data_IF_484095737173
#
_entry.id   IF_484095737173
#
_cell.length_a   1.000
_cell.length_b   1.000
_cell.length_c   1.000
_cell.angle_alpha   90.00
_cell.angle_beta   90.00
_cell.angle_gamma   90.00
#
_symmetry.space_group_name_H-M   'P 1'
#
loop_
_entity.id
_entity.type
_entity.pdbx_description
1 polymer ?
#
# COMPACT_ATOMS: atom_id res chain seq x y z
N UNK A 1 -8.40 -12.44 1.65
CA UNK A 1 -8.29 -12.80 -0.12
C UNK A 1 -7.68 -13.51 -0.73
N UNK A 2 -6.29 -14.38 -0.08
CA UNK A 2 -5.58 -15.29 -0.46
C UNK A 2 -6.04 -16.97 -0.08
N UNK A 3 -6.92 -16.86 1.50
CA UNK A 3 -7.64 -18.04 1.23
C UNK A 3 -8.70 -18.64 0.24
N UNK A 4 -8.97 -17.72 -0.39
CA UNK A 4 -10.01 -17.80 -1.66
C UNK A 4 -9.46 -18.06 -2.76
N UNK A 5 -8.20 -17.10 -2.38
CA UNK A 5 -7.59 -17.89 -4.42
C UNK A 5 -7.21 -18.93 -4.27
N UNK A 6 -6.30 -19.63 -3.14
CA UNK A 6 -5.73 -20.52 -3.05
C UNK A 6 -7.03 -21.60 -2.78
N UNK A 7 -7.60 -21.73 -2.21
CA UNK A 7 -8.53 -23.14 -1.61
C UNK A 7 -9.60 -23.09 -2.26
N UNK A 8 -10.68 -22.22 -2.43
CA UNK A 8 -11.97 -21.66 -3.17
C UNK A 8 -11.63 -21.48 -4.56
N UNK A 9 -11.57 -20.39 -5.15
CA UNK A 9 -10.94 -20.86 -6.63
C UNK A 9 -10.84 -21.74 -7.53
N UNK A 10 -9.80 -23.03 -7.12
CA UNK A 10 -9.88 -23.64 -7.83
C UNK A 10 -10.83 -24.74 -7.93
N UNK A 11 -11.73 -24.51 -6.87
CA UNK A 11 -12.71 -25.37 -7.03
C UNK A 11 -14.03 -24.59 -7.60
N UNK A 12 -14.05 -23.67 -7.17
CA UNK A 12 -15.05 -23.28 -7.25
C UNK A 12 -15.28 -22.30 -9.03
N UNK A 13 -14.43 -21.54 -9.36
CA UNK A 13 -14.07 -21.26 -10.89
C UNK A 13 -14.65 -20.17 -11.22
N UNK A 14 -15.17 -19.72 -10.33
CA UNK A 14 -16.35 -18.09 -9.84
C UNK A 14 -15.26 -17.02 -10.89
N UNK A 15 -13.82 -16.75 -10.87
CA UNK A 15 -13.63 -15.37 -11.03
C UNK A 15 -12.62 -16.16 -12.30
N UNK A 16 -11.94 -15.33 -13.63
CA UNK A 16 -11.05 -15.35 -14.34
C UNK A 16 -10.05 -14.80 -14.43
N UNK A 17 -10.12 -13.56 -13.54
CA UNK A 17 -8.92 -13.62 -12.76
C UNK A 17 -8.81 -12.66 -11.39
N UNK A 18 -7.91 -12.56 -10.40
CA UNK A 18 -8.34 -12.02 -9.39
C UNK A 18 -7.49 -11.13 -9.07
N UNK A 19 -7.18 -9.83 -8.43
CA UNK A 19 -6.89 -8.64 -8.18
C UNK A 19 -6.86 -8.50 -6.32
N UNK A 20 -5.88 -8.48 -6.07
CA UNK A 20 -5.51 -8.70 -4.10
C UNK A 20 -4.59 -7.69 -3.74
N UNK A 21 -5.57 -6.99 -3.58
CA UNK A 21 -5.04 -5.74 -2.58
C UNK A 21 -4.20 -6.05 -1.13
N UNK A 22 -3.01 -5.49 -0.81
CA UNK A 22 -2.84 -5.65 0.27
C UNK A 22 -2.90 -7.18 1.11
N UNK A 23 -1.68 -7.87 0.59
CA UNK A 23 -1.30 -9.59 0.42
C UNK A 23 -0.86 -9.54 1.76
N UNK A 24 -1.33 -9.91 3.10
CA UNK A 24 -0.40 -9.45 4.50
C UNK A 24 0.35 -11.04 4.72
N UNK A 25 1.34 -11.30 5.45
CA UNK A 25 1.93 -12.37 5.50
C UNK A 25 0.50 -13.08 6.17
N UNK A 26 -0.06 -12.95 7.11
CA UNK A 26 -1.42 -14.24 7.41
C UNK A 26 -2.44 -13.91 6.53
N UNK A 27 -3.21 -15.49 6.53
CA UNK A 27 -4.47 -15.37 5.31
C UNK A 27 -5.55 -15.91 6.12
N UNK A 28 -6.68 -15.83 6.20
CA UNK A 28 -7.67 -15.70 6.89
C UNK A 28 -7.79 -17.72 7.00
N UNK A 29 -7.65 -18.03 8.57
CA UNK A 29 -8.24 -19.67 8.77
C UNK A 29 -9.43 -19.75 7.90
N UNK A 30 -9.58 -20.37 7.24
CA UNK A 30 -10.85 -21.42 6.85
C UNK A 30 -11.30 -22.56 8.45
N UNK A 31 -10.52 -22.82 8.89
CA UNK A 31 -10.97 -23.63 10.48
C UNK A 31 -11.55 -22.26 11.37
N UNK A 32 -11.20 -21.10 11.22
CA UNK A 32 -11.24 -20.42 12.32
C UNK A 32 -10.49 -20.22 13.38
N UNK A 33 -9.47 -20.92 13.32
CA UNK A 33 -8.17 -21.09 14.09
C UNK A 33 -6.93 -20.37 13.54
N UNK A 34 -7.01 -19.27 14.07
CA UNK A 34 -5.78 -18.58 13.69
C UNK A 34 -4.25 -19.49 13.30
N UNK A 35 -4.25 -20.22 14.56
CA UNK A 35 -2.51 -21.41 14.61
C UNK A 35 -2.74 -21.82 13.78
N UNK A 36 -3.73 -21.94 12.82
CA UNK A 36 -3.72 -23.01 11.21
C UNK A 36 -3.25 -22.13 10.18
N UNK A 37 -2.65 -20.55 10.32
CA UNK A 37 -2.64 -20.11 9.40
C UNK A 37 -1.27 -18.97 9.48
N UNK A 38 -0.71 -19.45 10.98
CA UNK A 38 0.70 -18.54 11.40
C UNK A 38 1.90 -18.95 11.10
N UNK A 39 1.82 -20.60 10.79
CA UNK A 39 2.95 -21.35 10.09
C UNK A 39 3.64 -21.00 8.75
N UNK A 40 2.59 -20.10 7.91
CA UNK A 40 2.58 -20.21 6.84
C UNK A 40 2.48 -18.94 5.97
N UNK A 41 3.43 -17.91 5.49
CA UNK A 41 3.13 -16.89 4.90
C UNK A 41 1.99 -17.56 2.90
N UNK A 42 1.31 -15.88 3.56
CA UNK A 42 0.12 -16.56 2.76
C UNK A 42 0.26 -15.97 1.04
N UNK A 43 0.91 -16.97 0.56
CA UNK A 43 1.60 -16.70 -1.05
C UNK A 43 0.62 -17.54 -1.78
N UNK A 44 0.12 -16.66 -2.51
CA UNK A 44 -0.64 -17.42 -3.95
C UNK A 44 0.40 -18.66 -4.56
N UNK A 45 -0.30 -19.80 -4.74
CA UNK A 45 -0.04 -20.81 -5.04
C UNK A 45 0.44 -20.63 -6.31
N UNK A 46 1.48 -21.36 -7.14
CA UNK A 46 1.32 -20.78 -8.49
C UNK A 46 1.08 -21.57 -9.54
N UNK A 47 0.50 -22.72 -9.14
CA UNK A 47 -0.66 -23.76 -10.01
C UNK A 47 -1.57 -23.09 -10.41
N UNK A 48 -2.25 -21.56 -9.96
CA UNK A 48 -3.28 -20.84 -10.37
C UNK A 48 -3.90 -20.94 -11.88
N UNK A 49 -5.21 -21.44 -12.48
CA UNK A 49 -5.40 -21.13 -13.66
C UNK A 49 -5.88 -20.35 -14.33
N UNK A 50 -5.55 -19.33 -13.15
CA UNK A 50 -6.15 -17.81 -13.64
C UNK A 50 -5.26 -16.95 -13.28
N UNK A 51 -5.07 -15.88 -14.14
CA UNK A 51 -3.78 -14.93 -13.67
C UNK A 51 -4.27 -14.01 -12.55
N UNK A 52 -3.59 -13.75 -11.02
CA UNK A 52 -3.54 -13.33 -10.00
C UNK A 52 -2.22 -12.00 -10.14
N UNK A 53 -3.02 -10.80 -9.25
CA UNK A 53 -2.36 -9.93 -9.74
C UNK A 53 -2.62 -9.13 -8.28
N UNK A 54 -1.15 -9.18 -7.73
CA UNK A 54 -0.87 -8.76 -6.36
C UNK A 54 -0.44 -7.16 -5.90
N UNK A 55 -1.11 -6.06 -5.48
CA UNK A 55 -0.97 -5.07 -5.55
C UNK A 55 -1.16 -4.51 -3.85
N UNK A 56 0.37 -4.08 -3.41
CA UNK A 56 0.81 -3.46 -2.51
C UNK A 56 0.97 -2.23 -2.35
N UNK A 57 0.16 -1.52 -1.26
CA UNK A 57 1.04 -0.08 -1.31
C UNK A 57 2.34 -0.39 -0.65
N UNK A 58 2.62 1.00 -0.47
CA UNK A 58 4.36 1.12 0.50
C UNK A 58 3.72 1.41 1.71
N UNK A 59 2.99 1.17 2.63
CA UNK A 59 2.63 1.20 3.76
C UNK A 59 2.03 -0.62 4.48
N UNK A 60 1.94 -1.36 3.60
CA UNK A 60 1.55 -2.51 3.49
C UNK A 60 3.25 -3.41 3.73
N UNK A 61 3.79 -2.98 3.20
CA UNK A 61 5.30 -3.73 2.84
C UNK A 61 5.88 -4.19 4.08
N UNK A 62 5.67 -4.01 4.65
CA UNK A 62 5.84 -4.28 6.55
C UNK A 62 5.28 -5.47 6.62
N UNK A 63 4.21 -5.24 6.65
CA UNK A 63 3.45 -6.41 7.36
C UNK A 63 3.03 -7.92 5.99
N UNK A 64 3.32 -7.67 5.00
CA UNK A 64 3.31 -8.46 3.68
C UNK A 64 4.82 -8.96 2.98
N UNK A 65 5.69 -8.19 3.62
CA UNK A 65 6.81 -9.21 3.08
C UNK A 65 7.30 -10.56 3.46
N UNK A 66 7.19 -11.02 4.33
CA UNK A 66 7.24 -12.70 4.81
C UNK A 66 6.49 -13.45 3.28
N UNK A 67 5.15 -12.53 3.44
CA UNK A 67 4.75 -13.55 2.16
C UNK A 67 4.59 -12.84 0.82
N UNK A 68 6.28 -12.06 0.00
CA UNK A 68 6.51 -11.63 -0.78
C UNK A 68 6.69 -13.56 -1.39
N UNK A 69 6.58 -13.54 -2.76
CA UNK A 69 7.20 -14.63 -3.66
C UNK A 69 7.82 -13.96 -4.95
N UNK A 70 8.44 -14.99 -5.59
CA UNK A 70 9.00 -14.40 -7.03
C UNK A 70 7.48 -14.45 -8.08
N UNK A 71 7.52 -13.65 -8.89
CA UNK A 71 6.40 -13.59 -9.60
C UNK A 71 6.43 -14.58 -10.65
N UNK A 72 5.14 -15.53 -11.28
CA UNK A 72 5.35 -16.37 -12.47
C UNK A 72 4.58 -15.62 -13.45
N UNK A 73 4.33 -17.09 -14.41
CA UNK A 73 3.68 -16.52 -15.83
C UNK A 73 2.67 -16.50 -15.36
N UNK A 74 1.74 -16.36 -14.56
CA UNK A 74 0.39 -16.81 -13.82
C UNK A 74 0.05 -15.37 -12.40
N UNK A 75 1.23 -14.82 -12.18
CA UNK A 75 1.09 -14.57 -10.75
C UNK A 75 2.08 -13.30 -10.92
N UNK A 76 1.40 -11.90 -10.82
CA UNK A 76 2.47 -10.29 -10.56
C UNK A 76 2.41 -9.68 -9.40
N UNK A 77 2.91 -8.98 -9.14
CA UNK A 77 3.32 -8.26 -7.79
C UNK A 77 3.90 -6.75 -8.07
N UNK A 78 2.91 -6.47 -7.61
CA UNK A 78 3.11 -4.66 -7.69
C UNK A 78 3.70 -3.94 -6.24
N UNK A 79 4.19 -2.93 -6.38
CA UNK A 79 4.48 -2.61 -4.94
C UNK A 79 4.65 -1.09 -5.19
N UNK A 80 3.81 -0.60 -4.46
CA UNK A 80 3.75 1.34 -4.68
C UNK A 80 4.33 1.96 -3.70
N UNK A 81 5.50 2.65 -4.25
CA UNK A 81 5.90 3.80 -3.32
C UNK A 81 5.17 4.87 -3.25
N UNK A 82 5.59 5.06 -1.75
CA UNK A 82 4.42 6.37 -1.00
C UNK A 82 3.03 6.30 -1.22
N UNK A 83 2.80 5.18 -1.58
CA UNK A 83 1.17 5.11 -1.28
C UNK A 83 0.57 4.38 0.20
N UNK A 84 -0.48 4.86 0.68
CA UNK A 84 -0.93 4.32 1.65
C UNK A 84 -1.70 3.19 1.37
N UNK A 85 -2.88 2.48 2.04
CA UNK A 85 -3.54 1.12 2.04
C UNK A 85 -4.67 1.56 2.11
N UNK A 86 -5.13 2.50 2.73
CA UNK A 86 -5.93 3.62 2.67
C UNK A 86 -5.79 5.08 1.88
N UNK A 87 -5.77 5.48 0.89
CA UNK A 87 -5.53 6.96 0.99
C UNK A 87 -6.95 7.96 1.21
N UNK A 88 -6.64 9.33 1.94
CA UNK A 88 -7.82 10.23 1.91
C UNK A 88 -9.13 9.87 0.55
N UNK A 89 -8.62 9.45 -0.23
CA UNK A 89 -9.88 9.40 -1.50
C UNK A 89 -10.50 7.83 -1.14
N UNK A 90 -10.01 6.58 -0.68
CA UNK A 90 -10.56 5.73 -0.31
C UNK A 90 -11.48 5.87 1.04
N UNK A 91 -10.91 6.98 1.93
CA UNK A 91 -11.65 6.93 2.95
C UNK A 91 -12.91 8.02 3.35
N UNK A 92 -12.90 8.86 2.35
CA UNK A 92 -14.37 9.69 1.65
C UNK A 92 -15.17 8.88 1.43
N UNK A 93 -14.70 7.95 0.37
CA UNK A 93 -15.73 7.39 -0.37
C UNK A 93 -16.09 6.14 0.04
N UNK A 94 -15.32 5.82 1.13
CA UNK A 94 -16.02 4.36 2.00
C UNK A 94 -16.71 5.24 3.71
N UNK A 95 -16.17 6.28 4.27
CA UNK A 95 -16.63 6.26 5.04
C UNK A 95 -18.13 6.47 5.76
N UNK A 96 -18.98 6.81 4.52
CA UNK A 96 -20.45 7.11 4.62
C UNK A 96 -20.91 5.24 4.79
N UNK A 97 -20.47 4.31 4.61
CA UNK A 97 -20.62 3.14 4.37
C UNK A 97 -20.40 2.57 5.91
N UNK A 98 -18.97 3.19 6.10
CA UNK A 98 -18.30 2.45 7.45
C UNK A 98 -19.55 2.89 8.57
N UNK A 99 -19.69 4.37 8.38
CA UNK A 99 -20.01 4.92 9.72
C UNK A 99 -21.53 4.34 9.72
N UNK A 100 -22.56 3.76 8.65
CA UNK A 100 -23.45 3.28 8.41
C UNK A 100 -23.56 1.98 9.23
N UNK A 101 -22.72 0.95 8.92
CA UNK A 101 -22.54 -0.08 9.79
C UNK A 101 -21.87 -0.37 10.17
N UNK A 102 -20.97 0.06 11.00
CA UNK A 102 -20.05 0.66 12.14
C UNK A 102 -20.44 1.47 13.45
N UNK A 103 -21.48 2.26 13.03
CA UNK A 103 -21.63 3.44 14.12
C UNK A 103 -20.86 4.14 14.99
N UNK A 104 -20.60 4.56 16.08
CA UNK A 104 -19.49 4.57 16.78
C UNK A 104 -18.58 4.34 17.13
N UNK A 105 -18.53 2.88 16.45
CA UNK A 105 -17.40 1.80 16.41
C UNK A 105 -16.37 2.20 15.05
N UNK A 106 -17.07 3.05 14.11
CA UNK A 106 -15.54 3.58 12.66
C UNK A 106 -15.18 4.00 13.37
N UNK A 107 -13.71 3.69 12.57
CA UNK A 107 -12.84 4.07 12.94
C UNK A 107 -12.64 5.57 12.59
N UNK A 108 -12.25 6.16 14.14
CA UNK A 108 -12.13 7.73 13.65
C UNK A 108 -10.65 8.38 12.37
N UNK A 109 -10.41 9.23 11.57
CA UNK A 109 -10.01 9.56 10.70
C UNK A 109 -8.99 10.72 11.83
N UNK A 110 -7.83 10.24 12.57
CA UNK A 110 -7.11 10.49 13.27
C UNK A 110 -6.02 9.79 13.83
N UNK A 111 -4.78 9.94 14.10
CA UNK A 111 -3.54 9.33 15.09
C UNK A 111 -3.98 10.14 16.34
N UNK A 112 -3.31 9.61 17.67
CA UNK A 112 -3.20 10.20 18.53
C UNK A 112 -2.66 11.37 18.62
N UNK A 113 -2.97 12.48 19.77
CA UNK A 113 -2.71 13.48 19.05
C UNK A 113 -0.82 14.00 19.97
N UNK A 114 -0.60 14.73 18.77
CA UNK A 114 0.90 14.72 18.37
C UNK A 114 1.45 13.82 17.48
N UNK A 115 0.73 12.91 17.02
CA UNK A 115 1.39 11.90 15.51
C UNK A 115 2.02 12.78 14.67
N UNK A 116 2.55 12.46 13.57
CA UNK A 116 2.25 12.79 12.43
C UNK A 116 1.33 12.65 11.86
N UNK A 117 0.61 13.17 10.44
CA UNK A 117 -0.01 13.27 9.52
C UNK A 117 -0.49 11.45 9.23
N UNK A 118 -1.45 11.10 8.99
CA UNK A 118 -1.20 9.26 8.20
C UNK A 118 -0.75 9.80 7.21
N UNK A 119 -0.12 8.91 6.08
CA UNK A 119 0.25 8.64 5.24
C UNK A 119 -1.09 8.98 4.46
N UNK A 120 -1.08 10.03 3.53
CA UNK A 120 -2.34 10.07 2.46
C UNK A 120 -1.85 9.73 1.34
N UNK A 121 -1.20 9.12 0.82
CA UNK A 121 -0.25 8.91 -0.84
C UNK A 121 -1.45 8.34 -1.58
N UNK A 122 -1.90 8.97 -2.55
CA UNK A 122 -2.71 8.16 -3.69
C UNK A 122 -2.26 6.79 -3.97
N UNK A 123 -3.03 5.87 -3.78
CA UNK A 123 -2.84 4.18 -4.15
C UNK A 123 -4.06 4.11 -5.37
N UNK A 124 -5.35 4.26 -5.46
CA UNK A 124 -6.26 3.72 -5.99
C UNK A 124 -6.17 4.39 -7.74
N UNK A 125 -5.39 5.56 -8.24
CA UNK A 125 -4.55 5.34 -9.42
C UNK A 125 -3.89 4.14 -10.26
N UNK A 126 -3.30 3.87 -9.51
CA UNK A 126 -2.49 2.60 -9.62
C UNK A 126 -3.00 1.31 -9.38
N UNK A 127 -4.05 1.33 -8.11
CA UNK A 127 -5.47 0.14 -8.78
C UNK A 127 -5.93 -0.28 -9.57
N UNK A 128 -6.37 1.17 -10.29
CA UNK A 128 -7.50 1.07 -11.41
C UNK A 128 -6.43 0.96 -12.63
N UNK A 129 -5.38 1.15 -12.63
CA UNK A 129 -4.12 1.04 -13.83
C UNK A 129 -4.12 -0.56 -14.22
N UNK A 130 -3.81 -1.12 -12.35
CA UNK A 130 -3.90 -2.52 -12.22
C UNK A 130 -4.91 -4.12 -12.91
N UNK A 131 -5.87 -3.43 -12.24
CA UNK A 131 -7.31 -4.03 -12.92
C UNK A 131 -7.20 -3.90 -14.18
N UNK A 132 -7.19 -3.04 -15.08
CA UNK A 132 -7.35 -2.84 -16.42
C UNK A 132 -6.51 -4.06 -16.97
N UNK A 133 -4.93 -3.31 -16.24
CA UNK A 133 -3.77 -4.42 -17.09
C UNK A 133 -4.10 -6.12 -17.11
N UNK A 134 -4.95 -6.70 -15.27
CA UNK A 134 -5.59 -7.85 -15.20
C UNK A 134 -6.47 -8.40 -16.54
N UNK A 135 -7.58 -7.38 -16.89
CA UNK A 135 -8.53 -7.73 -17.58
C UNK A 135 -7.92 -7.56 -19.10
N UNK A 136 -6.79 -7.14 -19.65
CA UNK A 136 -6.06 -7.11 -20.63
C UNK A 136 -5.66 -8.43 -20.32
N UNK A 137 -4.85 -9.10 -19.69
CA UNK A 137 -4.21 -10.05 -19.69
C UNK A 137 -5.07 -11.34 -19.49
N UNK A 138 -6.16 -11.16 -18.70
CA UNK A 138 -6.77 -11.62 -18.90
C UNK A 138 -7.62 -12.75 -20.45
N UNK A 139 -7.74 -11.45 -20.89
CA UNK A 139 -8.43 -11.64 -22.15
C UNK A 139 -7.38 -12.17 -23.14
N UNK A 140 -6.47 -12.91 -22.79
CA UNK A 140 -4.80 -13.07 -23.58
C UNK A 140 -4.21 -12.06 -24.03
N UNK A 141 -4.07 -10.86 -23.48
CA UNK A 141 -3.07 -9.67 -23.58
C UNK A 141 -2.17 -9.93 -22.93
N UNK A 142 -0.67 -9.50 -22.77
CA UNK A 142 0.29 -9.58 -22.64
C UNK A 142 0.34 -9.30 -20.94
N UNK A 143 0.83 -10.17 -20.41
CA UNK A 143 1.32 -10.34 -19.06
C UNK A 143 2.01 -9.28 -18.56
N UNK A 144 1.19 -8.39 -17.31
CA UNK A 144 1.73 -7.07 -16.61
C UNK A 144 3.39 -7.00 -16.46
N UNK A 145 3.80 -6.35 -16.45
CA UNK A 145 5.36 -6.49 -15.91
C UNK A 145 5.72 -6.10 -14.60
N UNK A 146 6.41 -6.89 -14.03
CA UNK A 146 6.14 -6.53 -12.45
C UNK A 146 7.39 -5.47 -12.04
N UNK A 147 6.98 -5.03 -11.00
CA UNK A 147 7.66 -3.91 -10.45
C UNK A 147 9.08 -4.20 -9.95
N UNK A 148 10.26 -3.27 -9.59
CA UNK A 148 10.65 -3.17 -8.12
C UNK A 148 10.68 -3.68 -7.14
N UNK A 149 10.96 -4.36 -6.07
CA UNK A 149 10.32 -4.46 -5.00
C UNK A 149 10.94 -2.85 -4.27
N UNK A 150 10.33 -2.72 -3.21
CA UNK A 150 10.37 -1.79 -2.31
C UNK A 150 11.00 -2.45 -1.23
N UNK A 151 12.13 -1.61 -0.12
CA UNK A 151 12.63 -2.12 0.89
C UNK A 151 11.88 -2.26 2.12
N UNK A 152 11.87 -4.01 2.42
CA UNK A 152 10.71 -3.87 3.75
C UNK A 152 10.69 -3.06 5.16
N UNK A 153 12.10 -3.15 5.10
CA UNK A 153 13.13 -2.40 6.50
C UNK A 153 13.09 -0.53 6.45
N UNK A 154 13.36 -0.28 5.14
CA UNK A 154 13.51 0.81 4.59
C UNK A 154 12.03 1.45 4.50
N UNK A 155 11.43 2.73 4.61
CA UNK A 155 10.13 3.45 4.23
C UNK A 155 10.73 4.33 3.48
N UNK A 156 11.97 4.46 2.67
CA UNK A 156 12.09 5.21 1.24
C UNK A 156 11.12 5.38 0.17
N UNK A 157 10.31 6.28 -0.02
CA UNK A 157 9.67 6.28 -1.72
C UNK A 157 10.80 6.68 -2.56
N UNK A 158 11.80 6.73 -2.55
CA UNK A 158 12.86 6.93 -3.82
C UNK A 158 13.29 5.82 -3.70
N UNK A 159 13.26 4.96 -3.04
CA UNK A 159 14.61 3.33 -3.51
C UNK A 159 13.08 2.19 -3.78
N UNK A 160 13.17 1.85 -5.17
CA UNK A 160 12.34 0.90 -5.44
C UNK A 160 10.80 0.96 -5.56
N UNK A 161 10.17 -0.07 -6.00
CA UNK A 161 8.58 0.07 -6.44
C UNK A 161 8.30 0.97 -7.55
N UNK A 162 7.11 0.41 -7.55
CA UNK A 162 6.07 1.70 -8.33
C UNK A 162 5.96 2.91 -8.21
N UNK A 163 6.76 3.93 -9.05
CA UNK A 163 6.53 5.46 -8.42
C UNK A 163 5.34 6.21 -9.64
N UNK A 164 5.16 6.79 -8.54
CA UNK A 164 3.49 7.38 -9.03
C UNK A 164 4.28 9.43 -9.26
N UNK A 165 3.49 9.81 -10.31
CA UNK A 165 4.00 11.41 -10.45
C UNK A 165 4.05 12.12 -9.16
N UNK A 166 3.71 11.66 -7.96
CA UNK A 166 3.57 12.35 -6.16
C UNK A 166 4.62 11.74 -5.96
N UNK A 167 5.60 10.98 -6.45
CA UNK A 167 6.70 10.62 -5.96
C UNK A 167 7.89 11.12 -6.37
N UNK A 168 8.01 11.31 -7.38
CA UNK A 168 9.17 11.49 -8.70
C UNK A 168 9.38 12.96 -8.69
N UNK A 169 7.98 13.66 -8.31
CA UNK A 169 8.31 15.55 -8.55
C UNK A 169 7.23 15.56 -7.22
N UNK A 170 7.65 15.40 -6.06
CA UNK A 170 6.93 15.33 -5.12
C UNK A 170 6.33 17.16 -4.72
N UNK A 171 5.42 17.13 -4.52
CA UNK A 171 4.72 18.84 -4.13
C UNK A 171 4.40 18.59 -3.02
N UNK A 172 4.63 18.26 -2.40
CA UNK A 172 4.26 17.85 -0.48
C UNK A 172 5.25 16.52 -0.17
N UNK A 173 5.59 16.87 1.50
CA UNK A 173 6.10 15.61 2.50
C UNK A 173 5.14 14.91 2.97
N UNK A 174 4.95 13.84 2.58
CA UNK A 174 3.85 12.92 3.24
C UNK A 174 4.57 12.03 3.73
N UNK A 175 4.11 11.72 5.30
CA UNK A 175 5.33 10.67 6.60
C UNK A 175 4.39 9.89 6.79
N UNK A 176 5.39 8.80 6.81
CA UNK A 176 5.16 7.74 8.08
C UNK A 176 6.76 7.80 8.76
N UNK A 177 6.58 8.09 9.61
CA UNK A 177 7.71 8.08 10.69
C UNK A 177 9.29 7.35 10.75
N UNK A 178 9.88 8.50 10.15
CA UNK A 178 10.96 7.94 9.84
C UNK A 178 12.08 7.43 10.74
N UNK A 179 12.22 6.24 11.20
CA UNK A 179 12.75 5.74 11.98
C UNK A 179 14.28 5.93 12.31
N UNK A 180 14.85 7.21 11.70
CA UNK A 180 16.06 8.12 11.92
C UNK A 180 16.67 8.22 13.53
N UNK A 181 17.08 6.47 13.94
CA UNK A 181 18.27 6.50 14.72
C UNK A 181 19.25 7.29 14.09
N UNK A 182 19.90 9.19 14.86
CA UNK A 182 20.60 9.47 14.69
C UNK A 182 20.11 10.89 14.57
N UNK A 183 20.46 11.74 16.19
CA UNK A 183 20.70 12.79 16.51
C UNK A 183 19.90 14.01 15.74
N UNK A 184 18.95 14.84 16.76
CA UNK A 184 18.38 15.86 16.38
C UNK A 184 19.26 17.28 15.86
N UNK A 185 19.13 17.64 14.98
CA UNK A 185 19.55 18.82 14.43
C UNK A 185 18.39 19.71 14.49
N UNK A 186 18.00 20.73 15.60
CA UNK A 186 17.12 21.43 15.60
C UNK A 186 17.21 22.44 14.95
N UNK A 187 16.82 22.80 13.38
CA UNK A 187 17.04 24.03 12.17
C UNK A 187 16.36 24.99 13.14
N UNK A 188 16.23 26.04 13.74
CA UNK A 188 16.47 27.37 14.19
C UNK A 188 15.51 28.23 13.07
N UNK A 189 14.70 28.66 13.12
CA UNK A 189 14.08 29.41 12.16
C UNK A 189 14.85 31.04 12.63
N UNK A 190 15.62 31.15 11.40
CA UNK A 190 16.18 33.15 11.21
C UNK A 190 15.40 33.87 12.16
N UNK A 191 15.65 34.32 13.01
CA UNK A 191 15.38 35.84 13.29
C UNK A 191 15.44 37.18 12.24
N UNK A 192 14.16 37.59 11.83
CA UNK A 192 14.28 38.95 11.29
C UNK A 192 15.21 40.05 11.80
N UNK A 193 16.24 40.23 11.58
CA UNK A 193 16.86 41.66 12.24
C UNK A 193 16.24 42.79 11.47
N UNK A 194 15.54 43.38 11.95
CA UNK A 194 15.25 44.75 12.18
C UNK A 194 15.93 45.56 11.38
N UNK A 195 16.34 45.88 10.44
CA UNK A 195 17.38 47.11 9.44
C UNK A 195 16.82 48.69 10.04
N UNK A 196 17.56 49.38 10.93
CA UNK A 196 17.41 51.24 11.44
C UNK A 196 17.13 51.82 9.82
N UNK A 197 15.95 52.98 9.79
CA UNK A 197 16.30 53.65 8.87
C UNK A 197 16.75 54.77 8.77
N UNK A 198 18.04 54.74 7.95
CA UNK A 198 18.79 55.82 7.50
C UNK A 198 17.87 57.24 7.38
N UNK A 199 17.89 58.32 7.87
CA UNK A 199 16.92 59.44 7.72
C UNK A 199 18.35 60.35 6.28
N UNK A 200 17.51 60.84 5.55
CA UNK A 200 18.24 61.73 4.55
C UNK A 200 18.49 62.94 5.26
N UNK A 201 18.85 63.90 5.63
CA UNK A 201 18.77 65.07 5.17
C UNK A 201 20.64 65.79 6.17
#
# INVERSE_FOLDING_TARGET
MTTYANAVQPLARVYDGLMIHSNSAVAAPISGRLVDVLTNPSRIRTDTAVPVFVVLAETDVPGAAVARQPGTDRVVHWELAGTAHGDQWAVDLGGPTVQKSAGSAAPEPGCAAGSAPYNDGPGHHSMNAALRALTTWEQGGPRPASGALLDADRRDPATGGIRLPDVVVPTRTRGTATRTRGTSTTTTRPTRRSRPLRSRY
#
